data_IF_712881782481
#
_entry.id   IF_712881782481
#
_cell.length_a   1.000
_cell.length_b   1.000
_cell.length_c   1.000
_cell.angle_alpha   90.00
_cell.angle_beta   90.00
_cell.angle_gamma   90.00
#
_symmetry.space_group_name_H-M   'P 1'
#
loop_
_entity.id
_entity.type
_entity.pdbx_description
1 polymer ?
#
# COMPACT_ATOMS: atom_id res chain seq x y z
N UNK A 1 -25.88 64.69 -49.75
CA UNK A 1 -24.48 64.46 -50.73
C UNK A 1 -23.91 63.67 -49.49
N UNK A 2 -23.08 63.02 -49.71
CA UNK A 2 -22.52 61.90 -49.33
C UNK A 2 -21.54 61.89 -47.72
N UNK A 3 -21.57 60.95 -46.58
CA UNK A 3 -20.78 60.65 -45.99
C UNK A 3 -20.97 59.97 -44.66
N UNK A 4 -21.16 58.71 -44.36
CA UNK A 4 -19.52 57.98 -44.49
C UNK A 4 -19.47 57.25 -43.48
N UNK A 5 -19.49 55.70 -43.40
CA UNK A 5 -19.47 55.15 -42.22
C UNK A 5 -17.88 55.35 -41.53
N UNK A 6 -17.28 55.04 -40.57
CA UNK A 6 -16.54 54.40 -39.71
C UNK A 6 -17.19 53.83 -38.53
N UNK A 7 -17.44 52.51 -38.12
CA UNK A 7 -16.37 51.12 -37.68
C UNK A 7 -15.97 51.08 -36.68
N UNK A 8 -17.15 50.45 -35.68
CA UNK A 8 -16.67 49.74 -34.30
C UNK A 8 -15.15 49.35 -34.32
N UNK A 9 -15.11 49.34 -32.82
CA UNK A 9 -14.21 48.75 -31.96
C UNK A 9 -14.96 48.45 -30.75
N UNK A 10 -15.41 47.42 -30.36
CA UNK A 10 -15.86 47.37 -28.70
C UNK A 10 -15.17 46.03 -28.39
N UNK A 11 -13.84 46.96 -27.95
CA UNK A 11 -12.63 45.79 -26.53
C UNK A 11 -13.84 45.30 -25.60
N UNK A 12 -14.09 44.00 -25.73
CA UNK A 12 -14.43 43.24 -24.58
C UNK A 12 -13.49 43.23 -23.34
N UNK A 13 -13.28 43.41 -22.69
CA UNK A 13 -12.62 42.91 -21.83
C UNK A 13 -12.84 41.28 -21.08
N UNK A 14 -12.57 40.30 -21.64
CA UNK A 14 -12.45 38.80 -20.70
C UNK A 14 -11.85 38.88 -19.55
N UNK A 15 -12.58 39.40 -18.24
CA UNK A 15 -12.13 38.72 -17.19
C UNK A 15 -12.19 37.48 -16.67
N UNK A 16 -10.94 36.98 -16.97
CA UNK A 16 -10.61 35.47 -16.54
C UNK A 16 -10.31 35.62 -15.03
N UNK A 17 -11.66 34.99 -14.33
CA UNK A 17 -11.80 35.05 -12.59
C UNK A 17 -10.82 33.66 -12.47
N UNK A 18 -9.16 33.14 -12.00
CA UNK A 18 -9.00 32.33 -12.06
C UNK A 18 -9.61 31.83 -10.43
N UNK A 19 -10.03 30.72 -10.16
CA UNK A 19 -10.57 30.87 -8.52
C UNK A 19 -9.32 29.06 -8.13
N UNK A 20 -8.47 29.55 -7.77
CA UNK A 20 -7.50 28.73 -7.17
C UNK A 20 -8.32 28.09 -6.05
N UNK A 21 -8.48 27.16 -6.29
CA UNK A 21 -9.38 25.93 -4.98
C UNK A 21 -8.26 25.57 -4.16
N UNK A 22 -7.87 26.24 -3.06
CA UNK A 22 -6.65 25.17 -2.41
C UNK A 22 -7.20 23.99 -2.07
N UNK A 23 -6.66 22.53 -2.42
CA UNK A 23 -6.65 21.53 -1.89
C UNK A 23 -6.42 21.54 -0.39
N UNK A 24 -7.62 21.05 0.12
CA UNK A 24 -7.12 20.68 1.75
C UNK A 24 -6.57 19.11 1.49
N UNK A 25 -5.41 19.32 1.95
CA UNK A 25 -4.84 17.86 2.46
C UNK A 25 -5.13 17.34 3.88
N UNK A 26 -5.91 17.16 3.84
CA UNK A 26 -6.28 16.09 4.99
C UNK A 26 -5.64 14.64 4.85
N UNK A 27 -4.03 14.88 5.20
CA UNK A 27 -3.09 13.93 5.34
C UNK A 27 -3.99 12.86 6.76
N UNK A 28 -4.78 12.32 6.70
CA UNK A 28 -4.92 10.94 7.55
C UNK A 28 -3.99 9.90 7.85
N UNK A 29 -3.50 9.85 9.09
CA UNK A 29 -2.29 8.85 8.91
C UNK A 29 -2.80 7.79 8.73
N UNK A 30 -2.16 6.37 7.65
CA UNK A 30 -2.54 5.48 7.55
C UNK A 30 -2.78 4.25 8.74
N UNK A 31 -4.15 4.78 9.24
CA UNK A 31 -4.42 3.51 9.91
C UNK A 31 -3.84 2.09 10.06
N UNK A 32 -3.11 1.70 11.04
CA UNK A 32 -2.15 0.79 11.06
C UNK A 32 -3.02 -0.72 10.29
N UNK A 33 -2.63 -0.94 8.84
CA UNK A 33 -3.35 -2.11 8.18
C UNK A 33 -3.44 -3.33 9.07
N UNK A 34 -2.48 -3.71 9.96
CA UNK A 34 -2.59 -4.89 11.00
C UNK A 34 -1.74 -4.14 12.49
N UNK A 35 -1.93 -5.27 13.30
CA UNK A 35 -1.45 -4.91 14.49
C UNK A 35 -0.65 -6.39 14.74
N UNK A 36 0.79 -6.08 15.32
CA UNK A 36 1.91 -7.14 15.64
C UNK A 36 0.98 -7.81 16.77
N UNK A 37 0.78 -9.33 16.97
CA UNK A 37 0.00 -9.89 18.17
C UNK A 37 1.18 -10.76 18.61
N UNK A 38 2.42 -11.58 18.01
CA UNK A 38 3.18 -12.12 18.65
C UNK A 38 4.76 -12.04 17.87
N UNK A 39 5.84 -11.89 18.40
CA UNK A 39 7.14 -12.97 17.39
C UNK A 39 7.77 -13.64 18.34
N UNK A 40 8.17 -14.53 17.62
CA UNK A 40 9.31 -15.29 18.03
C UNK A 40 10.12 -16.44 17.16
N UNK A 41 10.92 -16.46 17.42
CA UNK A 41 11.75 -17.25 17.05
C UNK A 41 11.44 -19.03 16.76
N UNK A 42 12.15 -19.04 15.82
CA UNK A 42 11.83 -21.15 15.18
C UNK A 42 13.71 -21.58 14.76
N UNK A 43 13.45 -22.14 15.47
CA UNK A 43 14.69 -23.13 14.81
C UNK A 43 14.65 -23.59 13.86
N UNK A 44 15.47 -24.42 13.08
CA UNK A 44 15.88 -25.12 12.34
C UNK A 44 15.51 -26.44 12.52
N UNK A 45 14.99 -27.40 11.40
CA UNK A 45 14.37 -28.54 12.19
C UNK A 45 15.07 -29.86 10.43
N UNK A 46 14.33 -30.90 10.58
CA UNK A 46 15.04 -31.50 9.01
C UNK A 46 13.67 -31.11 8.21
N UNK A 47 12.69 -30.97 9.10
CA UNK A 47 11.61 -30.78 7.93
C UNK A 47 11.07 -29.29 8.07
N UNK A 48 12.04 -28.47 8.24
CA UNK A 48 11.44 -26.92 8.90
C UNK A 48 12.90 -25.93 8.53
N UNK A 49 12.86 -25.05 7.81
CA UNK A 49 13.71 -23.67 7.89
C UNK A 49 13.39 -22.86 8.74
N UNK A 50 14.86 -22.56 9.43
CA UNK A 50 15.16 -21.67 10.45
C UNK A 50 14.09 -19.91 10.25
N UNK A 51 13.50 -19.16 11.14
CA UNK A 51 12.80 -18.41 10.42
C UNK A 51 12.28 -17.49 11.82
N UNK A 52 12.51 -15.85 12.18
CA UNK A 52 11.72 -15.54 12.71
C UNK A 52 10.12 -14.93 12.17
N UNK A 53 9.19 -15.37 13.31
CA UNK A 53 7.81 -15.50 12.91
C UNK A 53 7.21 -14.56 13.53
N UNK A 54 6.95 -13.46 12.43
CA UNK A 54 5.43 -12.50 12.92
C UNK A 54 4.70 -12.97 12.83
N UNK A 55 3.60 -12.65 13.76
CA UNK A 55 2.03 -13.13 14.32
C UNK A 55 1.59 -11.58 13.72
N UNK A 56 0.67 -11.20 12.74
CA UNK A 56 0.25 -10.35 12.54
C UNK A 56 -1.52 -10.35 12.25
N UNK A 57 -2.29 -9.49 13.20
CA UNK A 57 -3.50 -9.33 12.88
C UNK A 57 -3.91 -7.93 12.01
N UNK A 58 -4.64 -8.45 10.90
CA UNK A 58 -5.44 -7.08 10.10
C UNK A 58 -6.41 -6.82 10.47
N UNK A 59 -7.06 -5.67 9.76
CA UNK A 59 -8.41 -5.17 9.99
C UNK A 59 -9.70 -5.64 9.75
N UNK A 60 -9.60 -6.71 8.84
CA UNK A 60 -10.16 -8.08 8.38
C UNK A 60 -10.34 -8.97 9.90
N UNK A 61 -9.84 -9.00 10.90
CA UNK A 61 -9.86 -9.38 12.07
C UNK A 61 -8.92 -10.99 11.96
N UNK A 62 -8.66 -11.31 10.75
CA UNK A 62 -7.71 -12.34 10.33
C UNK A 62 -6.84 -12.45 10.77
N UNK A 63 -6.11 -13.31 11.28
CA UNK A 63 -4.39 -13.38 11.88
C UNK A 63 -3.89 -14.28 10.53
N UNK A 64 -2.49 -13.53 10.44
CA UNK A 64 -1.51 -14.36 9.20
C UNK A 64 -0.22 -14.50 10.20
N UNK A 65 0.62 -15.28 9.85
CA UNK A 65 2.20 -15.96 10.31
C UNK A 65 2.64 -15.23 9.16
N UNK A 66 4.04 -14.37 8.99
CA UNK A 66 5.03 -14.06 8.44
C UNK A 66 6.22 -14.69 9.06
N UNK A 67 6.85 -15.95 8.21
CA UNK A 67 8.16 -16.01 8.40
C UNK A 67 8.93 -15.40 7.77
N UNK A 68 10.39 -14.96 8.12
CA UNK A 68 11.29 -14.66 8.02
C UNK A 68 12.44 -15.52 7.78
N UNK A 69 13.10 -15.85 6.80
CA UNK A 69 13.92 -16.55 6.48
C UNK A 69 15.08 -16.11 6.76
N UNK A 70 16.42 -17.08 7.09
CA UNK A 70 17.54 -16.44 6.84
C UNK A 70 18.39 -16.66 5.74
N UNK A 71 17.86 -16.50 4.82
CA UNK A 71 18.47 -16.76 3.22
C UNK A 71 19.66 -15.50 2.67
N UNK A 72 20.49 -15.91 2.18
CA UNK A 72 21.62 -15.05 1.35
C UNK A 72 21.16 -14.48 0.45
N UNK A 73 19.98 -15.19 -0.48
CA UNK A 73 19.50 -14.75 -1.63
C UNK A 73 18.06 -14.87 -1.86
N UNK A 74 17.35 -14.11 -2.94
CA UNK A 74 16.13 -14.34 -3.16
C UNK A 74 14.85 -14.24 -2.04
N UNK A 75 13.55 -14.57 -2.27
CA UNK A 75 12.57 -13.66 -1.74
C UNK A 75 12.81 -14.98 -0.20
N UNK A 76 12.56 -14.08 1.20
CA UNK A 76 12.68 -14.21 2.34
C UNK A 76 11.51 -14.75 3.20
N UNK A 77 10.26 -14.18 3.00
CA UNK A 77 9.28 -13.85 3.65
C UNK A 77 8.22 -14.46 2.62
N UNK A 78 7.62 -15.35 3.90
CA UNK A 78 6.37 -15.94 3.59
C UNK A 78 4.72 -15.82 4.38
N UNK A 79 3.79 -15.80 3.85
CA UNK A 79 2.25 -15.10 4.87
C UNK A 79 1.91 -16.21 4.23
N UNK A 80 1.39 -16.75 5.59
CA UNK A 80 1.19 -17.85 5.94
C UNK A 80 -0.81 -17.64 6.68
N UNK A 81 -2.06 -18.38 6.31
CA UNK A 81 -3.31 -18.15 6.65
C UNK A 81 -3.37 -19.27 7.65
N UNK A 82 -3.29 -19.30 8.89
CA UNK A 82 -3.65 -20.99 9.73
C UNK A 82 -4.99 -21.21 8.93
N UNK A 83 -5.78 -22.54 8.95
CA UNK A 83 -4.88 -23.64 9.39
C UNK A 83 -3.75 -23.85 7.94
N UNK A 84 -4.07 -23.31 6.76
CA UNK A 84 -3.43 -23.52 5.53
C UNK A 84 -2.13 -23.38 5.64
N UNK A 85 -1.53 -24.39 6.00
CA UNK A 85 -0.26 -23.74 6.37
C UNK A 85 0.64 -24.33 5.16
N UNK A 86 0.79 -25.16 4.06
CA UNK A 86 1.12 -25.41 3.10
C UNK A 86 0.85 -24.53 1.74
N UNK A 87 0.18 -23.55 1.88
CA UNK A 87 -0.14 -22.92 0.71
C UNK A 87 0.48 -21.67 1.22
N UNK A 88 1.22 -20.37 0.51
CA UNK A 88 1.54 -19.22 0.90
C UNK A 88 0.21 -18.25 0.16
N UNK A 89 0.37 -17.07 1.06
CA UNK A 89 -0.57 -16.14 0.30
C UNK A 89 -0.45 -15.39 -0.66
N UNK A 90 -1.32 -15.25 -1.53
CA UNK A 90 -0.83 -15.07 -3.21
C UNK A 90 0.35 -15.99 -4.11
N UNK A 91 0.66 -17.30 -3.09
CA UNK A 91 1.46 -18.32 -4.03
C UNK A 91 2.37 -18.39 -4.06
N UNK A 92 3.34 -17.51 -3.45
CA UNK A 92 4.77 -16.60 -3.32
C UNK A 92 5.27 -16.43 -2.12
N UNK A 93 6.81 -16.23 -2.43
CA UNK A 93 7.36 -15.66 -1.26
C UNK A 93 7.84 -14.30 -1.12
N UNK A 94 7.99 -13.27 -0.98
CA UNK A 94 8.21 -12.03 -0.78
C UNK A 94 9.35 -11.58 -0.31
N UNK A 95 10.01 -10.82 -1.20
CA UNK A 95 11.47 -10.22 -0.94
C UNK A 95 11.56 -9.01 0.35
N UNK A 96 10.76 -8.35 0.59
CA UNK A 96 10.32 -7.18 1.56
C UNK A 96 9.22 -8.09 2.78
N UNK A 97 8.86 -7.25 3.75
CA UNK A 97 8.33 -7.65 4.39
C UNK A 97 7.09 -6.77 4.61
N UNK A 98 7.43 -5.82 3.88
CA UNK A 98 5.85 -4.76 3.53
C UNK A 98 5.34 -5.34 2.75
N UNK A 99 6.08 -5.81 1.77
CA UNK A 99 5.25 -6.74 0.49
C UNK A 99 4.14 -8.18 0.98
N UNK A 100 5.01 -8.46 1.94
CA UNK A 100 4.05 -9.73 2.58
C UNK A 100 3.03 -8.91 3.45
N UNK A 101 2.86 -7.88 3.98
CA UNK A 101 2.31 -6.98 5.22
C UNK A 101 0.94 -6.89 3.72
N UNK A 102 0.86 -6.49 2.76
CA UNK A 102 0.34 -5.91 1.99
C UNK A 102 -0.46 -6.76 1.35
N UNK A 103 0.06 -8.47 1.31
CA UNK A 103 -0.43 -9.35 0.65
C UNK A 103 -1.32 -10.14 1.74
N UNK A 104 -0.96 -9.77 3.02
CA UNK A 104 -1.88 -10.52 4.26
C UNK A 104 -3.25 -9.53 4.27
N UNK A 105 -2.93 -8.26 4.34
CA UNK A 105 -4.27 -7.26 4.34
C UNK A 105 -4.89 -6.57 3.44
N UNK A 106 -4.90 -7.02 2.34
CA UNK A 106 -4.98 -6.85 1.17
C UNK A 106 -6.73 -7.15 0.54
#
# INVERSE_FOLDING_TARGET
>A
MFGGQISKSIIRAISVSLVLSGALMVSTPPANAYVVVKRFHQSAAPNREESDITVIRCRNGLSYYIYSYYRTSGPRYRVIIPPHWGKPVGGHDYHYFEQAIRAACS
#
